data_IF_912580158093
#
_entry.id   IF_912580158093
#
_cell.length_a   1.000
_cell.length_b   1.000
_cell.length_c   1.000
_cell.angle_alpha   90.00
_cell.angle_beta   90.00
_cell.angle_gamma   90.00
#
_symmetry.space_group_name_H-M   'P 1'
#
loop_
_entity.id
_entity.type
_entity.pdbx_description
1 polymer ?
#
# COMPACT_ATOMS: atom_id res chain seq x y z
N UNK A 1 86.68 4.85 19.56
CA UNK A 1 85.89 5.99 18.64
C UNK A 1 85.59 5.28 17.32
N UNK A 2 86.26 4.40 16.50
CA UNK A 2 85.68 3.44 15.70
C UNK A 2 84.93 2.29 16.12
N UNK A 3 85.02 2.00 16.99
CA UNK A 3 83.60 0.76 17.40
C UNK A 3 82.48 1.30 17.30
N UNK A 4 82.51 2.87 18.05
CA UNK A 4 80.51 3.35 18.54
C UNK A 4 79.80 3.67 17.41
N UNK A 5 81.19 4.28 16.32
CA UNK A 5 80.88 5.11 15.26
C UNK A 5 80.25 3.93 14.54
N UNK A 6 80.55 2.82 14.43
CA UNK A 6 79.98 1.68 13.10
C UNK A 6 78.43 1.00 13.70
N UNK A 7 78.63 0.98 15.28
CA UNK A 7 77.38 0.75 15.75
C UNK A 7 76.26 1.79 15.57
N UNK A 8 76.68 3.29 15.73
CA UNK A 8 75.29 4.13 15.43
C UNK A 8 75.07 4.05 13.92
N UNK A 9 75.84 3.91 13.28
CA UNK A 9 75.79 3.34 11.72
C UNK A 9 75.06 2.21 11.63
N UNK A 10 74.89 1.63 12.35
CA UNK A 10 74.37 -0.05 12.06
C UNK A 10 72.84 0.51 12.64
N UNK A 11 73.15 0.82 13.89
CA UNK A 11 71.21 1.60 14.39
C UNK A 11 70.43 1.99 13.50
N UNK A 12 71.30 3.12 12.91
CA UNK A 12 70.71 3.95 12.32
C UNK A 12 69.91 3.50 11.28
N UNK A 13 70.95 2.86 10.25
CA UNK A 13 70.27 1.90 9.01
C UNK A 13 69.31 0.61 9.16
N UNK A 14 69.14 0.59 10.50
CA UNK A 14 68.02 -0.87 11.30
C UNK A 14 66.80 0.34 11.28
N UNK A 15 66.63 1.14 12.02
CA UNK A 15 66.03 2.30 12.22
C UNK A 15 65.27 2.92 11.17
N UNK A 16 66.16 3.19 9.86
CA UNK A 16 65.65 4.01 8.37
C UNK A 16 64.82 2.50 7.52
N UNK A 17 65.37 1.02 7.75
CA UNK A 17 64.47 0.09 7.01
C UNK A 17 63.18 -0.40 8.20
N UNK A 18 63.60 -0.23 9.00
CA UNK A 18 62.12 -0.37 9.88
C UNK A 18 61.23 0.45 9.64
N UNK A 19 61.24 1.90 9.41
CA UNK A 19 60.69 2.62 8.50
C UNK A 19 60.24 2.71 7.53
N UNK A 20 60.76 2.27 6.44
CA UNK A 20 60.06 2.08 5.01
C UNK A 20 59.68 0.83 5.28
N UNK A 21 60.32 -0.32 5.77
CA UNK A 21 59.10 -1.43 5.80
C UNK A 21 57.56 -1.08 6.61
N UNK A 22 57.70 -0.16 7.69
CA UNK A 22 56.39 0.01 8.47
C UNK A 22 55.46 0.91 7.76
N UNK A 23 56.33 1.77 7.07
CA UNK A 23 55.04 2.97 6.44
C UNK A 23 53.91 2.22 5.46
N UNK A 24 53.82 1.38 4.48
CA UNK A 24 52.35 0.67 3.81
C UNK A 24 51.85 0.23 4.65
N UNK A 25 52.05 -0.21 6.37
CA UNK A 25 51.42 -0.27 7.31
C UNK A 25 50.56 0.57 7.50
N UNK A 26 50.69 1.89 8.02
CA UNK A 26 50.20 2.75 8.50
C UNK A 26 48.86 3.93 7.65
N UNK A 27 49.88 3.52 6.51
CA UNK A 27 49.07 4.09 5.46
C UNK A 27 47.99 3.16 4.97
N UNK A 28 46.50 2.72 5.94
CA UNK A 28 45.73 2.21 5.78
C UNK A 28 44.91 2.80 4.42
N UNK A 29 44.81 1.52 3.59
CA UNK A 29 43.77 2.04 2.27
C UNK A 29 42.31 2.63 3.01
N UNK A 30 41.83 3.67 3.35
CA UNK A 30 40.69 3.77 4.01
C UNK A 30 40.06 4.05 2.84
N UNK A 31 39.73 2.76 1.86
CA UNK A 31 38.82 2.15 1.39
C UNK A 31 37.38 3.04 2.52
N UNK A 32 36.99 3.78 1.86
CA UNK A 32 35.81 4.12 2.42
C UNK A 32 35.14 3.53 1.26
N UNK A 33 34.42 2.40 1.93
CA UNK A 33 33.39 1.55 1.06
C UNK A 33 31.97 2.82 1.20
N UNK A 34 31.76 3.31 -0.02
CA UNK A 34 30.47 4.15 0.50
C UNK A 34 29.29 2.87 0.29
N UNK A 35 28.47 2.80 1.69
CA UNK A 35 27.71 2.39 1.74
C UNK A 35 26.39 3.29 1.11
N UNK A 36 26.27 2.63 -0.13
CA UNK A 36 25.16 2.84 -1.23
C UNK A 36 23.71 2.73 0.08
N UNK A 37 23.26 3.19 0.93
CA UNK A 37 21.66 3.48 1.68
C UNK A 37 21.40 3.84 0.73
N UNK A 38 19.89 3.29 0.02
CA UNK A 38 19.06 4.06 0.14
C UNK A 38 18.35 4.38 1.11
N UNK A 39 18.26 5.63 0.99
CA UNK A 39 18.02 6.22 2.79
C UNK A 39 16.38 5.55 3.15
N UNK A 40 16.35 5.76 4.06
CA UNK A 40 15.09 5.39 4.61
C UNK A 40 14.27 6.37 4.17
N UNK A 41 14.51 7.90 3.80
CA UNK A 41 13.27 8.41 3.08
C UNK A 41 12.66 8.65 2.02
N UNK A 42 13.48 7.05 1.02
CA UNK A 42 12.50 7.19 0.21
C UNK A 42 11.47 6.11 0.43
N UNK A 43 11.84 5.56 1.21
CA UNK A 43 10.79 4.40 1.56
C UNK A 43 9.80 5.12 1.89
N UNK A 44 9.56 5.85 3.21
CA UNK A 44 8.55 6.48 3.40
C UNK A 44 7.52 7.25 2.71
N UNK A 45 8.44 7.79 1.60
CA UNK A 45 7.86 8.80 0.83
C UNK A 45 6.92 7.55 -0.22
N UNK A 46 6.98 6.56 -0.85
CA UNK A 46 6.54 5.83 -1.22
C UNK A 46 5.49 4.74 -0.22
N UNK A 47 5.35 4.90 1.00
CA UNK A 47 4.63 4.34 1.71
C UNK A 47 3.39 6.07 2.13
N UNK A 48 3.63 7.01 1.68
CA UNK A 48 2.63 8.28 2.06
C UNK A 48 2.15 8.10 1.03
N UNK A 49 3.16 7.72 -0.18
CA UNK A 49 2.22 8.19 -1.84
C UNK A 49 1.45 6.84 -2.09
N UNK A 50 1.60 5.49 -1.69
CA UNK A 50 0.37 4.47 -1.79
C UNK A 50 -0.67 5.10 -1.19
N UNK A 51 -0.03 5.30 0.28
CA UNK A 51 -1.61 6.10 1.48
C UNK A 51 -2.21 7.01 1.32
N UNK A 52 -1.55 7.78 0.19
CA UNK A 52 -2.99 9.36 -0.06
C UNK A 52 -3.11 8.69 -1.39
N UNK A 53 -2.74 7.27 -1.87
CA UNK A 53 -3.36 7.20 -3.36
C UNK A 53 -4.57 6.09 -2.86
N UNK A 54 -4.62 5.05 -2.18
CA UNK A 54 -6.13 4.40 -1.28
C UNK A 54 -6.69 5.14 -0.82
N UNK A 55 -6.40 6.15 0.25
CA UNK A 55 -7.45 7.51 0.60
C UNK A 55 -8.28 8.14 -0.16
N UNK A 56 -7.46 8.29 -1.18
CA UNK A 56 -7.80 9.26 -2.29
C UNK A 56 -9.31 8.18 -2.98
N UNK A 57 -8.85 7.16 -3.35
CA UNK A 57 -9.84 5.90 -3.90
C UNK A 57 -10.86 5.62 -3.06
N UNK A 58 -10.95 5.58 -1.62
CA UNK A 58 -11.69 5.06 -0.49
C UNK A 58 -12.64 6.13 -0.12
N UNK A 59 -12.08 7.73 -0.92
CA UNK A 59 -13.18 8.87 -0.49
C UNK A 59 -13.83 8.82 -1.64
N UNK A 60 -13.54 8.81 -2.77
CA UNK A 60 -14.25 8.26 -4.13
C UNK A 60 -15.26 7.25 -4.22
N UNK A 61 -15.03 6.26 -3.79
CA UNK A 61 -15.78 5.04 -3.31
C UNK A 61 -17.07 5.61 -2.66
N UNK A 62 -16.87 5.98 -0.88
CA UNK A 62 -17.42 6.30 -0.36
C UNK A 62 -18.87 7.39 -1.19
N UNK A 63 -18.59 7.93 -1.95
CA UNK A 63 -19.01 9.46 -2.65
C UNK A 63 -20.44 8.62 -3.40
N UNK A 64 -19.34 7.96 -4.10
CA UNK A 64 -20.38 7.23 -5.03
C UNK A 64 -21.34 6.03 -4.46
N UNK A 65 -21.06 5.30 -3.73
CA UNK A 65 -22.07 4.63 -2.67
C UNK A 65 -23.48 5.08 -1.97
N UNK A 66 -22.71 6.63 -1.26
CA UNK A 66 -23.54 7.97 -0.32
C UNK A 66 -24.35 7.78 -1.64
N UNK A 67 -24.27 8.77 -3.14
CA UNK A 67 -24.97 9.39 -3.82
C UNK A 67 -26.40 7.62 -3.98
N UNK A 68 -25.78 6.92 -4.38
CA UNK A 68 -26.32 5.31 -4.74
C UNK A 68 -27.15 4.99 -4.07
N UNK A 69 -26.95 5.04 -2.69
CA UNK A 69 -28.01 4.85 -1.94
C UNK A 69 -29.19 6.03 -1.27
N UNK A 70 -28.72 6.97 -1.52
CA UNK A 70 -29.85 8.21 -1.75
C UNK A 70 -30.82 7.72 -2.71
N UNK A 71 -30.37 7.71 -3.99
CA UNK A 71 -30.92 7.14 -4.99
C UNK A 71 -31.93 5.87 -4.82
N UNK A 72 -31.57 4.49 -4.38
CA UNK A 72 -31.95 3.56 -4.08
C UNK A 72 -33.17 4.00 -2.70
N UNK A 73 -32.89 4.94 -1.72
CA UNK A 73 -34.07 5.45 -1.24
C UNK A 73 -35.11 6.05 -2.14
N UNK A 74 -34.46 7.34 -2.57
CA UNK A 74 -35.98 7.71 -3.60
C UNK A 74 -36.86 6.61 -4.58
N UNK A 75 -36.27 6.10 -4.76
CA UNK A 75 -36.57 5.01 -6.08
C UNK A 75 -37.40 3.95 -5.24
N UNK A 76 -37.34 3.65 -3.93
CA UNK A 76 -37.98 2.43 -3.19
C UNK A 76 -39.15 3.36 -2.47
N UNK A 77 -39.21 4.62 -1.82
CA UNK A 77 -40.07 5.73 -1.71
C UNK A 77 -41.09 5.92 -2.91
N UNK A 78 -40.53 6.20 -4.36
CA UNK A 78 -41.69 6.55 -5.71
C UNK A 78 -42.30 4.90 -5.39
N UNK A 79 -41.63 3.49 -5.73
CA UNK A 79 -42.27 2.44 -6.00
C UNK A 79 -43.16 1.92 -5.02
N UNK A 80 -42.97 2.35 -3.64
CA UNK A 80 -44.02 2.03 -2.72
C UNK A 80 -45.35 2.99 -2.92
N UNK A 81 -45.17 3.72 -3.40
CA UNK A 81 -46.30 5.43 -3.86
C UNK A 81 -47.43 4.66 -5.07
N UNK A 82 -46.64 4.20 -5.97
CA UNK A 82 -46.56 3.63 -7.38
C UNK A 82 -47.38 2.22 -6.93
N UNK A 83 -47.26 1.30 -6.32
CA UNK A 83 -47.67 -0.02 -5.65
C UNK A 83 -49.13 0.45 -5.18
N UNK A 84 -49.29 1.21 -4.23
CA UNK A 84 -50.05 1.90 -3.95
C UNK A 84 -51.76 2.55 -4.44
N UNK A 85 -51.58 3.02 -5.67
CA UNK A 85 -51.81 3.82 -6.37
C UNK A 85 -52.53 2.42 -7.29
N UNK A 86 -51.28 1.80 -7.95
CA UNK A 86 -51.70 0.76 -8.76
C UNK A 86 -52.81 -0.12 -7.69
N UNK A 87 -52.74 -0.26 -6.67
CA UNK A 87 -53.51 -1.25 -5.88
C UNK A 87 -55.22 -0.46 -6.15
N UNK A 88 -55.38 0.68 -5.86
CA UNK A 88 -56.34 1.61 -5.56
C UNK A 88 -56.85 1.16 -6.91
N UNK A 89 -56.06 1.42 -7.80
CA UNK A 89 -57.26 1.52 -9.69
C UNK A 89 -57.31 0.09 -9.95
N UNK A 90 -56.56 -1.19 -9.75
CA UNK A 90 -57.06 -2.50 -9.60
C UNK A 90 -58.35 -2.71 -9.04
N UNK A 91 -58.87 -2.00 -7.64
CA UNK A 91 -59.85 -2.06 -7.20
C UNK A 91 -61.22 -1.00 -7.84
N UNK A 92 -60.82 -0.07 -8.28
CA UNK A 92 -61.07 0.72 -9.16
C UNK A 92 -61.92 0.17 -10.48
N UNK A 93 -61.05 -0.67 -11.00
CA UNK A 93 -61.32 -1.01 -12.34
C UNK A 93 -62.71 -2.47 -11.84
N UNK A 94 -62.04 -3.07 -10.80
CA UNK A 94 -63.41 -4.30 -10.54
C UNK A 94 -64.72 -3.42 -9.75
N UNK A 95 -64.45 -2.77 -9.01
CA UNK A 95 -65.76 -2.03 -9.12
C UNK A 95 -66.18 -2.12 -10.26
N UNK A 96 -65.73 -1.02 -11.34
CA UNK A 96 -66.62 -0.23 -12.94
C UNK A 96 -67.02 -1.58 -13.31
N UNK A 97 -66.06 -2.45 -13.42
CA UNK A 97 -66.65 -3.97 -14.43
C UNK A 97 -67.77 -4.48 -13.34
N UNK A 98 -67.57 -4.30 -11.92
CA UNK A 98 -69.03 -4.68 -11.01
C UNK A 98 -70.56 -4.01 -11.61
N UNK A 99 -70.23 -3.26 -12.03
CA UNK A 99 -71.58 -2.37 -11.94
C UNK A 99 -71.93 -2.59 -13.50
N UNK A 100 -70.82 -2.54 -14.20
CA UNK A 100 -71.14 -3.16 -15.75
C UNK A 100 -71.91 -4.43 -15.77
N UNK A 101 -71.43 -5.51 -15.15
CA UNK A 101 -71.98 -6.30 -15.15
C UNK A 101 -73.32 -6.86 -14.15
N UNK A 102 -73.81 -5.61 -13.60
CA UNK A 102 -74.82 -5.53 -12.57
C UNK A 102 -76.25 -4.59 -13.53
N UNK A 103 -75.53 -3.28 -14.07
CA UNK A 103 -76.38 -2.48 -14.29
C UNK A 103 -77.16 -2.59 -15.45
N UNK A 104 -78.54 -1.87 -15.52
CA UNK A 104 -79.32 -2.23 -16.71
C UNK A 104 -79.69 -1.85 -17.35
N UNK A 105 -79.98 -0.54 -16.64
CA UNK A 105 -79.58 1.29 -17.63
C UNK A 105 -78.50 1.35 -18.55
N UNK A 106 -79.10 1.26 -19.82
CA UNK A 106 -77.81 1.74 -21.29
C UNK A 106 -77.22 2.74 -21.06
N UNK A 107 -77.58 4.06 -20.45
CA UNK A 107 -77.05 5.16 -20.17
C UNK A 107 -76.20 4.76 -19.20
N UNK A 108 -76.54 4.24 -18.08
CA UNK A 108 -74.98 3.86 -17.13
C UNK A 108 -74.02 3.08 -17.36
N UNK A 109 -74.50 1.95 -18.28
CA UNK A 109 -73.34 1.56 -18.70
C UNK A 109 -72.60 2.03 -19.64
N UNK A 110 -73.00 2.83 -20.66
CA UNK A 110 -71.95 3.50 -21.74
C UNK A 110 -71.07 4.40 -20.82
N UNK A 111 -71.63 5.15 -20.11
CA UNK A 111 -70.73 6.28 -18.76
C UNK A 111 -69.43 5.35 -17.97
N UNK A 112 -70.25 4.45 -17.40
CA UNK A 112 -69.10 3.33 -17.09
C UNK A 112 -68.13 2.97 -17.82
N UNK A 113 -68.37 2.17 -18.97
CA UNK A 113 -67.73 1.78 -20.43
C UNK A 113 -66.50 3.00 -20.65
N UNK A 114 -66.72 4.08 -20.63
CA UNK A 114 -66.08 5.64 -21.10
C UNK A 114 -65.14 5.53 -19.19
N UNK A 115 -65.44 5.65 -18.25
CA UNK A 115 -64.87 5.53 -17.00
C UNK A 115 -63.91 4.23 -16.72
N UNK A 116 -64.16 3.01 -17.39
CA UNK A 116 -63.40 1.95 -17.28
C UNK A 116 -62.45 2.56 -18.47
N UNK A 117 -62.37 2.70 -19.98
CA UNK A 117 -61.39 2.84 -20.75
C UNK A 117 -60.34 3.91 -20.08
N UNK A 118 -60.97 4.78 -19.28
CA UNK A 118 -60.08 6.06 -18.79
C UNK A 118 -59.48 5.23 -17.47
N UNK A 119 -59.83 4.34 -16.40
CA UNK A 119 -59.21 3.32 -15.44
C UNK A 119 -57.65 2.51 -15.73
N UNK A 120 -58.57 2.08 -17.11
CA UNK A 120 -57.49 0.77 -17.89
C UNK A 120 -56.25 1.61 -18.31
N UNK A 121 -56.66 2.91 -18.68
CA UNK A 121 -55.20 3.77 -19.76
C UNK A 121 -54.39 4.13 -18.54
N UNK A 122 -54.95 4.57 -17.24
CA UNK A 122 -53.80 4.90 -16.28
C UNK A 122 -53.63 3.93 -15.58
N UNK A 123 -53.96 2.88 -15.30
CA UNK A 123 -53.58 1.77 -14.62
C UNK A 123 -52.05 1.18 -15.08
N UNK A 124 -52.39 1.19 -17.16
CA UNK A 124 -51.10 0.30 -17.80
C UNK A 124 -49.97 1.46 -17.77
N UNK A 125 -50.60 2.65 -17.88
CA UNK A 125 -49.21 3.74 -17.13
C UNK A 125 -48.58 3.82 -16.07
N UNK A 126 -49.60 3.36 -15.03
CA UNK A 126 -48.73 3.35 -13.67
C UNK A 126 -48.06 1.95 -13.60
N UNK A 127 -48.13 0.86 -14.55
CA UNK A 127 -47.68 -0.54 -14.88
C UNK A 127 -46.21 -0.08 -15.05
N UNK A 128 -46.28 0.47 -16.49
CA UNK A 128 -44.98 0.52 -17.05
C UNK A 128 -44.10 1.73 -16.37
N UNK A 129 -44.60 2.67 -15.19
CA UNK A 129 -43.99 3.13 -14.55
C UNK A 129 -43.29 2.26 -13.65
N UNK A 130 -44.04 1.29 -12.54
CA UNK A 130 -43.52 0.47 -11.30
C UNK A 130 -42.05 -0.56 -12.49
N UNK A 131 -42.72 -1.20 -13.93
CA UNK A 131 -41.76 -1.60 -14.77
C UNK A 131 -40.09 -0.64 -14.52
N UNK A 132 -40.09 0.63 -14.82
CA UNK A 132 -39.34 1.64 -15.12
C UNK A 132 -38.40 1.51 -13.58
N UNK A 133 -39.04 1.42 -12.44
CA UNK A 133 -38.67 1.84 -11.00
C UNK A 133 -37.69 0.87 -10.53
N UNK A 134 -38.39 -0.68 -11.23
CA UNK A 134 -37.40 -1.86 -10.57
C UNK A 134 -36.30 -1.80 -11.61
N UNK A 135 -36.83 -1.28 -12.94
CA UNK A 135 -35.56 -1.59 -13.60
C UNK A 135 -33.92 -0.58 -13.08
N UNK A 136 -34.33 0.44 -12.46
CA UNK A 136 -33.32 1.66 -11.76
C UNK A 136 -33.22 1.29 -10.55
N UNK A 137 -34.16 0.38 -9.73
CA UNK A 137 -33.34 -0.28 -8.65
C UNK A 137 -32.66 -1.61 -8.84
N UNK A 138 -32.85 -2.54 -10.19
CA UNK A 138 -31.56 -3.34 -10.04
C UNK A 138 -30.42 -2.77 -10.65
N UNK A 139 -30.22 -1.68 -11.61
CA UNK A 139 -29.14 -0.91 -11.92
C UNK A 139 -28.50 -0.85 -10.88
N UNK A 140 -29.31 0.02 -9.92
CA UNK A 140 -28.75 0.53 -8.65
C UNK A 140 -27.79 -0.46 -7.82
N UNK A 141 -28.78 -1.58 -7.29
CA UNK A 141 -28.20 -2.55 -7.08
C UNK A 141 -26.62 -2.83 -7.84
N UNK A 142 -26.55 -3.33 -8.95
CA UNK A 142 -25.80 -3.76 -9.53
C UNK A 142 -24.61 -3.16 -9.98
N UNK A 143 -24.70 -1.62 -9.60
CA UNK A 143 -23.69 -0.75 -9.44
C UNK A 143 -23.27 -0.60 -7.96
N UNK A 144 -23.91 -0.82 -7.20
CA UNK A 144 -23.67 -1.50 -5.59
C UNK A 144 -22.62 -2.74 -5.68
N UNK A 145 -23.47 -3.44 -6.20
CA UNK A 145 -22.35 -4.62 -5.98
C UNK A 145 -21.10 -4.34 -6.87
N UNK A 146 -21.15 -3.53 -7.57
CA UNK A 146 -19.76 -3.07 -8.54
C UNK A 146 -18.30 -2.19 -8.05
N UNK A 147 -19.07 -1.05 -6.78
CA UNK A 147 -18.73 -0.70 -5.94
C UNK A 147 -18.00 -1.58 -5.00
N UNK A 148 -18.42 -2.89 -4.72
CA UNK A 148 -18.42 -3.43 -2.99
C UNK A 148 -16.97 -4.25 -3.82
N UNK A 149 -17.01 -4.99 -5.33
CA UNK A 149 -16.48 -5.28 -5.59
C UNK A 149 -15.23 -4.21 -6.25
N UNK A 150 -14.83 -3.32 -6.40
CA UNK A 150 -13.93 -2.46 -6.41
C UNK A 150 -13.49 -2.00 -5.20
N UNK A 151 -13.72 -2.20 -3.64
CA UNK A 151 -13.13 -2.09 -2.34
C UNK A 151 -12.60 -3.51 -2.28
N UNK A 152 -13.22 -5.04 -2.40
CA UNK A 152 -12.28 -5.72 -2.13
C UNK A 152 -10.97 -5.20 -3.21
N UNK A 153 -11.33 -5.14 -4.42
CA UNK A 153 -9.65 -5.36 -4.96
C UNK A 153 -9.15 -4.23 -4.45
N UNK A 154 -9.43 -3.13 -4.53
CA UNK A 154 -8.79 -2.23 -3.75
C UNK A 154 -8.08 -2.81 -2.34
N UNK A 155 -8.39 -3.22 -1.64
CA UNK A 155 -8.03 -3.67 -0.09
C UNK A 155 -7.12 -4.90 -0.60
N UNK A 156 -7.43 -5.63 -1.74
CA UNK A 156 -6.31 -6.97 -2.22
C UNK A 156 -5.30 -5.84 -2.59
N UNK A 157 -5.00 -4.81 -2.95
CA UNK A 157 -3.91 -3.97 -3.77
C UNK A 157 -3.49 -3.74 -2.97
N UNK A 158 -3.90 -3.14 -1.65
CA UNK A 158 -2.82 -2.79 -0.74
C UNK A 158 -2.85 -3.88 -0.05
N UNK A 159 -3.30 -4.77 0.47
CA UNK A 159 -2.90 -6.21 1.73
C UNK A 159 -1.20 -6.51 0.55
N UNK A 160 -1.23 -6.60 -1.27
CA UNK A 160 -0.26 -7.11 -2.40
C UNK A 160 1.08 -6.08 -2.07
N UNK A 161 0.44 -4.56 -1.78
CA UNK A 161 1.56 -3.70 -1.61
C UNK A 161 2.31 -3.50 -0.54
N UNK A 162 1.59 -4.08 0.84
CA UNK A 162 2.01 -4.21 1.83
C UNK A 162 3.29 -5.34 2.12
N UNK A 163 2.50 -6.05 1.46
CA UNK A 163 3.49 -7.83 1.62
C UNK A 163 4.92 -7.13 0.61
N UNK A 164 4.70 -6.49 -0.43
CA UNK A 164 6.24 -6.57 -1.30
C UNK A 164 6.85 -5.20 -0.33
N UNK A 165 6.06 -4.61 0.38
CA UNK A 165 6.86 -3.59 0.95
C UNK A 165 7.88 -4.26 2.57
N UNK A 166 7.04 -4.84 3.08
CA UNK A 166 7.52 -6.12 4.35
C UNK A 166 8.37 -6.71 3.46
N UNK A 167 8.39 -7.26 2.41
CA UNK A 167 9.38 -8.09 1.89
C UNK A 167 10.72 -7.40 1.68
N UNK A 168 10.60 -6.23 1.07
CA UNK A 168 11.75 -5.67 0.51
C UNK A 168 12.43 -4.88 1.74
N UNK A 169 11.89 -4.78 2.08
CA UNK A 169 12.11 -4.26 4.05
C UNK A 169 12.81 -5.52 5.08
N UNK A 170 12.70 -6.88 4.81
CA UNK A 170 13.39 -7.46 5.54
C UNK A 170 14.26 -8.17 4.68
N UNK A 171 14.29 -8.05 3.32
CA UNK A 171 15.49 -8.44 2.28
C UNK A 171 16.75 -7.45 2.18
N UNK A 172 16.15 -6.08 2.27
CA UNK A 172 17.03 -4.99 2.90
C UNK A 172 17.92 -5.21 4.53
N UNK A 173 17.09 -5.14 5.86
CA UNK A 173 17.10 -5.78 6.72
C UNK A 173 18.26 -6.69 6.87
N UNK A 174 18.50 -7.85 6.39
CA UNK A 174 18.67 -9.36 6.11
C UNK A 174 20.31 -8.85 5.67
N UNK A 175 20.36 -7.97 4.35
CA UNK A 175 21.47 -7.49 3.65
C UNK A 175 22.31 -6.61 4.81
N UNK A 176 21.91 -5.94 5.55
CA UNK A 176 22.51 -4.81 6.30
C UNK A 176 23.15 -5.50 7.51
N UNK A 177 22.37 -6.22 7.96
CA UNK A 177 22.91 -7.36 9.16
C UNK A 177 23.86 -8.09 8.51
N UNK A 178 23.91 -9.33 7.33
CA UNK A 178 25.11 -9.44 6.58
C UNK A 178 26.37 -8.29 6.10
N UNK A 179 26.54 -7.49 5.82
CA UNK A 179 27.43 -6.17 5.77
C UNK A 179 27.85 -5.67 7.04
N UNK A 180 27.03 -5.95 8.37
CA UNK A 180 27.63 -5.75 9.63
C UNK A 180 28.37 -6.29 9.71
N UNK A 181 28.12 -7.82 10.02
CA UNK A 181 28.92 -8.75 10.44
C UNK A 181 30.46 -8.65 9.37
N UNK A 182 30.14 -8.99 8.32
CA UNK A 182 31.47 -8.69 7.53
C UNK A 182 32.40 -7.99 7.68
N UNK A 183 31.61 -6.53 8.35
CA UNK A 183 32.40 -5.20 8.46
C UNK A 183 32.69 -5.62 9.78
N UNK A 184 32.49 -6.14 10.69
CA UNK A 184 32.79 -6.35 12.30
C UNK A 184 34.17 -7.23 11.97
N UNK A 185 34.04 -8.86 11.29
CA UNK A 185 34.84 -9.68 10.68
C UNK A 185 36.29 -9.03 10.44
N UNK A 186 36.26 -8.00 9.55
CA UNK A 186 37.13 -7.24 8.99
C UNK A 186 37.97 -6.53 9.59
N UNK A 187 37.28 -5.60 10.96
CA UNK A 187 37.47 -4.57 12.02
C UNK A 187 38.57 -5.91 13.03
N UNK A 188 37.76 -6.99 13.29
CA UNK A 188 38.33 -7.95 14.05
C UNK A 188 39.90 -8.68 13.56
N UNK A 189 40.13 -8.77 12.08
CA UNK A 189 41.50 -9.23 11.15
C UNK A 189 42.16 -7.99 11.26
N UNK A 190 41.50 -6.85 11.18
CA UNK A 190 42.62 -5.34 11.29
C UNK A 190 42.93 -5.46 12.48
N UNK A 191 42.49 -5.60 13.60
CA UNK A 191 42.93 -5.57 15.19
C UNK A 191 43.70 -6.66 15.27
N UNK A 192 43.70 -7.64 15.28
CA UNK A 192 44.48 -8.75 15.63
C UNK A 192 45.65 -8.51 14.35
N UNK A 193 45.75 -8.48 13.42
CA UNK A 193 47.29 -8.02 12.67
C UNK A 193 47.95 -6.73 13.15
N UNK A 194 47.30 -5.88 13.89
CA UNK A 194 48.09 -4.47 14.17
C UNK A 194 48.20 -5.00 15.50
N UNK A 195 48.02 -5.98 16.34
CA UNK A 195 48.40 -6.25 17.65
C UNK A 195 49.64 -7.17 17.38
N UNK A 196 49.76 -8.09 16.30
CA UNK A 196 50.71 -9.09 16.02
C UNK A 196 52.12 -8.01 15.70
N UNK A 197 51.57 -7.45 14.42
CA UNK A 197 52.68 -6.65 13.75
C UNK A 197 53.21 -5.32 15.43
N UNK A 198 52.50 -5.26 16.26
CA UNK A 198 52.54 -4.35 17.17
C UNK A 198 53.83 -5.01 18.48
N UNK A 199 53.48 -6.16 18.34
CA UNK A 199 54.08 -7.50 19.40
C UNK A 199 55.60 -7.48 18.69
N UNK A 200 55.86 -7.87 17.06
CA UNK A 200 56.66 -7.87 16.71
C UNK A 200 58.19 -6.88 16.81
N UNK A 201 57.33 -5.76 17.01
CA UNK A 201 57.80 -4.27 16.63
C UNK A 201 58.40 -3.88 18.19
N UNK A 202 57.72 -4.58 19.43
CA UNK A 202 57.93 -3.88 20.89
C UNK A 202 59.40 -5.22 20.80
N UNK A 203 58.83 -6.47 20.53
CA UNK A 203 60.59 -7.33 20.13
C UNK A 203 61.77 -6.72 19.58
N UNK A 204 61.10 -6.71 18.77
CA UNK A 204 62.76 -5.62 17.45
C UNK A 204 63.21 -4.70 18.83
N UNK A 205 61.97 -3.75 19.42
CA UNK A 205 62.73 -2.50 19.74
C UNK A 205 63.01 -3.09 21.31
N UNK A 206 62.85 -3.78 21.90
CA UNK A 206 63.29 -4.54 23.43
C UNK A 206 65.18 -5.36 23.09
N UNK A 207 64.93 -5.70 21.83
CA UNK A 207 66.69 -6.57 21.49
C UNK A 207 67.25 -5.04 20.95
N UNK A 208 66.81 -4.36 20.42
CA UNK A 208 67.89 -3.31 20.03
C UNK A 208 68.33 -2.84 21.38
N UNK A 209 67.02 -2.31 22.24
CA UNK A 209 67.91 -1.19 23.74
C UNK A 209 68.64 -2.77 24.66
N UNK A 210 68.42 -3.60 24.38
CA UNK A 210 69.52 -4.32 25.17
C UNK A 210 70.60 -4.48 24.39
N UNK A 211 70.87 -4.84 22.91
CA UNK A 211 72.08 -4.59 22.39
C UNK A 211 72.84 -3.00 22.45
N UNK A 212 72.08 -2.22 22.79
CA UNK A 212 72.51 -1.07 22.92
C UNK A 212 73.33 -0.27 24.50
N UNK A 213 72.47 -1.13 24.66
CA UNK A 213 73.44 -1.19 26.75
C UNK A 213 74.54 -2.38 27.03
N UNK A 214 74.49 -2.85 26.12
CA UNK A 214 75.79 -4.32 26.13
C UNK A 214 76.85 -3.57 25.02
#
# INVERSE_FOLDING_TARGET
MKKIIVELFVISLIAVMAYYFLKPLFIGNSQKLSVRVEEPIVFLDKIHESEKYFIGKIDSLKRVNADLNQNIIKTRSSLTAVKVENASLRQSIDDLLSVHYTETDTSAIISNCDSLAVAFVNFKAIDQLKDSLYDSMVIDLQSQVSIKDSMISLQKDECDTLRNNLTSIAYQHQQLLTENTQQREMIKKHRKGKRLLGGILAVITGVLVVVAIH
#
